data_IF_547748533530
#
_entry.id   IF_547748533530
#
_cell.length_a   1.000
_cell.length_b   1.000
_cell.length_c   1.000
_cell.angle_alpha   90.00
_cell.angle_beta   90.00
_cell.angle_gamma   90.00
#
_symmetry.space_group_name_H-M   'P 1'
#
loop_
_entity.id
_entity.type
_entity.pdbx_description
1 polymer ?
#
# COMPACT_ATOMS: atom_id res chain seq x y z
N UNK A 1 69.70 55.56 5.37
CA UNK A 1 68.53 55.42 4.22
C UNK A 1 67.32 55.07 4.99
N UNK A 2 66.41 56.46 4.90
CA UNK A 2 65.36 56.35 5.74
C UNK A 2 64.02 56.24 4.64
N UNK A 3 63.91 54.37 4.90
CA UNK A 3 62.50 54.00 3.87
C UNK A 3 60.91 54.37 4.95
N UNK A 4 60.57 55.21 4.31
CA UNK A 4 59.00 55.42 4.30
C UNK A 4 57.78 54.33 3.71
N UNK A 5 57.03 53.82 5.34
CA UNK A 5 56.00 52.71 5.05
C UNK A 5 54.97 53.60 4.33
N UNK A 6 54.47 53.35 3.27
CA UNK A 6 53.56 53.96 2.81
C UNK A 6 52.60 53.06 3.04
N UNK A 7 51.92 53.11 3.74
CA UNK A 7 50.14 52.52 4.44
C UNK A 7 49.25 52.66 3.43
N UNK A 8 49.05 51.71 2.49
CA UNK A 8 47.86 52.35 1.61
C UNK A 8 46.43 51.47 2.85
N UNK A 9 45.78 52.53 3.12
CA UNK A 9 44.69 52.41 3.43
C UNK A 9 43.57 52.16 2.64
N UNK A 10 43.38 50.51 2.36
CA UNK A 10 42.00 50.41 1.62
C UNK A 10 40.86 50.81 2.68
N UNK A 11 40.24 51.29 2.14
CA UNK A 11 38.55 51.86 2.71
C UNK A 11 37.83 50.85 1.99
N UNK A 12 37.88 49.67 2.70
CA UNK A 12 36.45 48.57 2.74
C UNK A 12 35.05 49.17 2.34
N UNK A 13 34.39 49.55 1.39
CA UNK A 13 32.92 50.22 1.73
C UNK A 13 32.19 48.93 2.14
N UNK A 14 31.56 48.57 3.74
CA UNK A 14 30.65 47.61 3.91
C UNK A 14 29.46 47.83 2.89
N UNK A 15 29.23 47.74 1.99
CA UNK A 15 28.25 47.76 1.30
C UNK A 15 27.18 46.65 2.29
N UNK A 16 26.31 46.73 3.07
CA UNK A 16 25.43 46.16 4.05
C UNK A 16 24.10 46.07 2.99
N UNK A 17 24.18 44.82 2.27
CA UNK A 17 23.10 44.25 1.80
C UNK A 17 22.03 44.08 2.33
N UNK A 18 21.28 44.49 2.86
CA UNK A 18 19.83 43.58 3.51
C UNK A 18 19.40 43.27 2.79
N UNK A 19 19.81 41.80 3.35
CA UNK A 19 19.50 40.47 2.77
C UNK A 19 17.91 40.49 3.03
N UNK A 20 17.13 40.60 2.51
CA UNK A 20 15.04 40.43 2.73
C UNK A 20 15.24 38.46 2.76
N UNK A 21 15.34 38.20 4.36
CA UNK A 21 14.84 36.69 4.53
C UNK A 21 13.50 36.77 3.99
N UNK A 22 13.61 36.03 2.70
CA UNK A 22 12.81 34.76 2.48
C UNK A 22 12.32 34.69 3.57
N UNK A 23 10.95 34.45 3.75
CA UNK A 23 10.35 33.42 4.92
C UNK A 23 9.75 32.32 4.53
N UNK A 24 10.86 31.47 5.75
CA UNK A 24 10.55 29.98 5.27
C UNK A 24 9.52 29.68 5.94
N UNK A 25 8.54 29.17 4.93
CA UNK A 25 7.74 28.64 4.91
C UNK A 25 8.05 27.55 5.29
N UNK A 26 7.82 26.43 6.43
CA UNK A 26 8.00 25.23 6.62
C UNK A 26 7.08 24.62 5.46
N UNK A 27 7.31 23.12 5.08
CA UNK A 27 6.75 22.86 4.09
C UNK A 27 5.72 21.82 4.52
N UNK A 28 4.11 21.47 3.54
CA UNK A 28 3.22 21.45 4.38
C UNK A 28 3.63 19.61 5.03
N UNK A 29 2.85 19.55 5.59
CA UNK A 29 2.46 18.07 6.49
C UNK A 29 2.30 16.99 5.50
N UNK A 30 3.20 16.11 5.16
CA UNK A 30 3.25 14.82 4.22
C UNK A 30 1.78 13.79 5.12
N UNK A 31 1.59 12.87 3.72
CA UNK A 31 0.60 11.84 3.90
C UNK A 31 1.57 11.05 5.47
N UNK A 32 2.40 10.64 4.47
CA UNK A 32 3.19 9.73 5.65
C UNK A 32 3.44 10.60 6.99
N UNK A 33 3.84 11.59 7.18
CA UNK A 33 4.05 11.81 8.59
C UNK A 33 2.62 12.00 9.38
N UNK A 34 1.43 12.46 8.68
CA UNK A 34 -0.30 12.31 9.19
C UNK A 34 -0.33 10.93 9.42
N UNK A 35 0.25 10.22 8.53
CA UNK A 35 -0.26 8.62 9.29
C UNK A 35 0.69 7.96 10.30
N UNK A 36 1.98 8.81 10.78
CA UNK A 36 2.34 8.24 11.95
C UNK A 36 1.64 8.88 13.28
N UNK A 37 1.48 10.10 13.25
CA UNK A 37 0.64 10.81 14.08
C UNK A 37 -0.88 9.85 14.13
N UNK A 38 -1.24 9.50 13.14
CA UNK A 38 -2.61 8.37 13.56
C UNK A 38 -1.95 7.23 14.25
N UNK A 39 -0.80 6.29 14.05
CA UNK A 39 -0.26 5.01 14.44
C UNK A 39 0.12 5.80 15.75
N UNK A 40 0.57 6.86 16.12
CA UNK A 40 0.38 7.41 17.75
C UNK A 40 -1.02 7.74 18.14
N UNK A 41 -1.94 8.04 17.73
CA UNK A 41 -3.20 8.28 18.44
C UNK A 41 -4.06 6.64 18.48
N UNK A 42 -3.70 5.75 17.62
CA UNK A 42 -4.15 3.91 17.49
C UNK A 42 -3.89 3.33 18.45
N UNK A 43 -2.31 3.76 19.11
CA UNK A 43 -1.36 2.96 19.83
C UNK A 43 -2.03 2.94 21.36
N UNK A 44 -2.87 3.54 21.85
CA UNK A 44 -3.46 3.14 22.66
C UNK A 44 -4.52 2.24 23.13
N UNK A 45 -5.04 2.05 21.84
CA UNK A 45 -6.28 0.64 21.98
C UNK A 45 -5.34 -0.26 21.51
N UNK A 46 -4.39 -0.30 21.49
CA UNK A 46 -3.37 -1.96 21.91
C UNK A 46 -3.31 -2.38 22.63
N UNK A 47 -2.67 -1.10 23.56
CA UNK A 47 -1.78 -1.43 24.83
C UNK A 47 -2.94 -1.66 25.93
N UNK A 48 -4.35 -0.95 25.47
CA UNK A 48 -5.52 -1.23 26.70
C UNK A 48 -5.98 -3.16 26.28
N UNK A 49 -5.60 -3.27 25.66
CA UNK A 49 -5.51 -4.66 25.11
C UNK A 49 -4.18 -5.59 25.72
N UNK A 50 -3.04 -4.97 26.21
CA UNK A 50 -1.86 -6.15 26.39
C UNK A 50 -0.83 -6.18 25.24
N UNK A 51 -1.19 -5.44 24.41
CA UNK A 51 -0.35 -5.52 22.70
C UNK A 51 0.49 -4.35 22.85
N UNK A 52 1.95 -4.79 23.23
CA UNK A 52 3.10 -3.58 22.53
C UNK A 52 2.93 -3.53 21.04
N UNK A 53 2.25 -2.15 20.39
CA UNK A 53 2.68 -1.68 19.14
C UNK A 53 4.10 -1.71 18.48
N UNK A 54 4.85 -2.36 17.99
CA UNK A 54 6.01 -2.28 17.22
C UNK A 54 6.39 -0.92 16.48
N UNK A 55 7.31 -0.32 16.42
CA UNK A 55 8.17 1.11 15.67
C UNK A 55 7.80 0.03 14.31
N UNK A 56 7.35 1.22 13.18
CA UNK A 56 6.44 1.03 11.85
C UNK A 56 7.01 1.76 11.13
N UNK A 57 6.99 1.57 9.98
CA UNK A 57 6.62 3.08 8.83
C UNK A 57 5.52 2.80 7.87
N UNK A 58 4.89 3.77 7.51
CA UNK A 58 3.52 3.49 7.08
C UNK A 58 3.47 4.45 5.70
N UNK A 59 3.28 4.45 4.72
CA UNK A 59 3.67 4.92 3.64
C UNK A 59 2.19 5.20 2.92
N UNK A 60 1.96 6.29 1.96
CA UNK A 60 0.65 5.93 1.16
C UNK A 60 1.12 5.83 -0.09
N UNK A 61 1.33 4.50 -0.42
CA UNK A 61 1.17 3.46 -1.56
C UNK A 61 0.32 2.56 -1.78
N UNK A 62 1.05 1.96 -3.34
CA UNK A 62 0.23 0.59 -3.43
C UNK A 62 0.26 -0.15 -3.11
N UNK A 63 -0.24 -1.34 -2.34
CA UNK A 63 0.37 -2.99 -2.14
C UNK A 63 1.02 -3.55 -2.92
N UNK A 64 1.38 -4.42 -2.51
CA UNK A 64 2.69 -5.16 -3.70
C UNK A 64 1.50 -5.96 -3.83
N UNK A 65 0.69 -6.16 -5.17
CA UNK A 65 0.21 -7.31 -6.05
C UNK A 65 -1.38 -6.94 -6.15
N UNK A 66 -1.19 -5.64 -5.93
CA UNK A 66 -2.58 -4.69 -5.36
C UNK A 66 -2.82 -4.31 -7.29
N UNK A 67 -3.46 -5.31 -7.77
CA UNK A 67 -3.97 -4.58 -9.29
C UNK A 67 -4.83 -3.85 -8.89
N UNK A 68 -5.78 -3.04 -9.77
CA UNK A 68 -6.69 -1.84 -9.83
C UNK A 68 -7.50 -1.59 -8.93
N UNK A 69 -7.71 -3.34 -7.93
CA UNK A 69 -8.90 -3.37 -7.15
C UNK A 69 -9.31 -3.82 -5.94
N UNK A 70 -7.85 -4.58 -5.47
CA UNK A 70 -8.22 -5.80 -4.63
C UNK A 70 -7.45 -5.51 -3.06
N UNK A 71 -6.34 -4.61 -2.75
CA UNK A 71 -5.76 -4.50 -1.87
C UNK A 71 -5.84 -2.73 -1.13
N UNK A 72 -6.16 -2.68 -0.04
CA UNK A 72 -6.34 -1.71 0.60
C UNK A 72 -5.79 -1.29 1.74
N UNK A 73 -4.84 -2.26 2.51
CA UNK A 73 -3.61 -2.30 2.97
C UNK A 73 -2.71 -3.45 3.03
N UNK A 74 -1.57 -3.07 3.39
CA UNK A 74 -0.50 -4.27 3.56
C UNK A 74 0.66 -3.82 4.55
N UNK A 75 1.05 -4.69 5.43
CA UNK A 75 1.74 -5.12 6.52
C UNK A 75 3.19 -5.68 6.24
N UNK A 76 4.35 -5.43 5.81
CA UNK A 76 5.25 -6.53 5.67
C UNK A 76 6.03 -6.43 7.44
N UNK A 77 6.97 -7.98 7.38
CA UNK A 77 6.99 -8.22 8.81
C UNK A 77 8.23 -7.72 8.45
N UNK A 78 9.10 -7.67 9.84
CA UNK A 78 10.76 -7.07 9.85
C UNK A 78 11.12 -8.01 9.14
N UNK A 79 11.35 -9.28 9.40
CA UNK A 79 12.11 -10.09 7.83
C UNK A 79 12.31 -9.34 6.86
N UNK A 80 11.26 -8.90 6.03
CA UNK A 80 11.01 -8.15 4.51
C UNK A 80 11.71 -6.49 5.14
N UNK A 81 12.16 -6.23 5.87
CA UNK A 81 13.49 -5.20 5.78
C UNK A 81 14.44 -5.23 6.43
N UNK A 82 15.74 -4.55 5.54
CA UNK A 82 17.04 -4.75 6.27
C UNK A 82 17.53 -4.05 7.59
N UNK A 83 16.34 -3.44 8.10
CA UNK A 83 16.85 -2.45 9.30
C UNK A 83 15.84 -3.27 10.36
N UNK A 84 15.03 -4.27 10.05
CA UNK A 84 14.02 -5.22 11.00
C UNK A 84 12.91 -3.72 11.45
N UNK A 85 12.38 -2.96 10.65
CA UNK A 85 11.36 -2.72 10.51
C UNK A 85 9.93 -2.96 10.05
N UNK A 86 8.68 -3.21 10.76
CA UNK A 86 7.88 -3.27 9.75
C UNK A 86 7.33 -2.21 9.19
N UNK A 87 6.97 -3.06 7.69
CA UNK A 87 6.73 -1.97 6.79
C UNK A 87 5.00 -1.77 5.53
N UNK A 88 4.51 -0.71 6.66
CA UNK A 88 2.94 -0.51 6.18
C UNK A 88 2.51 0.33 4.97
N UNK A 89 1.68 -0.27 4.11
CA UNK A 89 1.35 0.50 2.88
C UNK A 89 -0.09 0.46 3.39
N UNK A 90 -0.59 2.11 2.95
CA UNK A 90 -1.99 2.26 3.03
C UNK A 90 -2.47 2.56 1.41
N UNK A 91 -3.39 2.22 0.94
CA UNK A 91 -3.88 2.40 -0.31
C UNK A 91 -4.15 4.02 -1.16
N UNK A 92 -3.93 4.84 -2.12
CA UNK A 92 -4.01 5.91 -2.25
C UNK A 92 -5.66 6.10 -2.58
N UNK A 93 -6.40 5.16 -2.46
CA UNK A 93 -7.78 5.23 -3.39
C UNK A 93 -8.74 5.95 -1.98
N UNK A 94 -8.45 5.99 -0.68
CA UNK A 94 -9.09 6.34 0.41
C UNK A 94 -8.30 7.92 1.01
N UNK A 95 -9.23 8.60 1.28
CA UNK A 95 -9.01 10.25 1.29
C UNK A 95 -9.58 10.46 2.85
N UNK A 96 -10.76 9.90 2.99
CA UNK A 96 -11.32 9.96 4.55
C UNK A 96 -10.68 9.23 5.97
N UNK A 97 -10.76 10.25 6.88
CA UNK A 97 -9.36 9.98 7.85
C UNK A 97 -10.45 8.06 8.37
N UNK A 98 -11.61 8.13 8.75
CA UNK A 98 -12.24 6.98 9.07
C UNK A 98 -11.78 5.91 8.03
N UNK A 99 -11.51 5.62 7.12
CA UNK A 99 -11.71 5.03 6.11
C UNK A 99 -9.69 4.03 6.00
N UNK A 100 -9.03 5.10 6.36
CA UNK A 100 -7.76 5.57 6.21
C UNK A 100 -7.40 4.47 7.78
N UNK A 101 -7.91 5.22 8.66
CA UNK A 101 -7.50 4.63 10.02
C UNK A 101 -8.02 3.43 10.04
N UNK A 102 -9.37 2.86 9.82
CA UNK A 102 -10.04 1.44 10.00
C UNK A 102 -8.56 0.42 9.47
N UNK A 103 -8.34 0.64 8.21
CA UNK A 103 -7.72 -0.12 6.93
C UNK A 103 -5.83 0.14 8.20
N UNK A 104 -5.42 0.76 8.55
CA UNK A 104 -4.61 1.11 8.78
C UNK A 104 -4.35 0.44 10.53
N UNK A 105 -5.62 0.28 11.47
CA UNK A 105 -5.83 -0.42 12.63
C UNK A 105 -5.63 -2.07 12.13
N UNK A 106 -6.30 -2.75 10.96
CA UNK A 106 -6.08 -3.58 10.04
C UNK A 106 -4.41 -4.21 10.14
N UNK A 107 -4.13 -2.97 9.60
CA UNK A 107 -2.65 -3.56 8.98
C UNK A 107 -1.52 -3.35 10.63
N UNK A 108 -1.85 -2.28 11.63
CA UNK A 108 -1.29 -2.45 12.93
C UNK A 108 -1.48 -3.88 13.48
N UNK A 109 -2.74 -4.76 13.23
CA UNK A 109 -2.59 -6.07 13.53
C UNK A 109 -1.66 -6.82 13.28
N UNK A 110 -1.23 -7.17 11.86
CA UNK A 110 -0.25 -7.37 11.16
C UNK A 110 1.15 -7.34 11.71
N UNK A 111 1.57 -6.01 12.05
CA UNK A 111 2.87 -5.45 12.98
C UNK A 111 2.84 -6.09 14.10
N UNK A 112 1.71 -6.16 14.86
CA UNK A 112 1.89 -7.12 16.09
C UNK A 112 2.34 -8.34 15.88
N UNK A 113 1.72 -8.77 15.28
CA UNK A 113 1.68 -10.36 14.99
C UNK A 113 3.37 -10.73 13.96
N UNK A 114 3.69 -9.45 13.74
CA UNK A 114 5.12 -10.01 12.86
C UNK A 114 4.64 -10.18 11.12
N UNK A 115 3.59 -10.34 10.83
CA UNK A 115 2.61 -11.00 9.79
C UNK A 115 3.43 -12.56 9.80
N UNK A 116 3.55 -12.72 10.89
CA UNK A 116 4.09 -14.67 11.37
C UNK A 116 2.61 -15.59 10.82
N UNK A 117 1.68 -15.17 11.02
CA UNK A 117 0.08 -15.53 10.78
C UNK A 117 -1.11 -15.56 10.15
N UNK A 118 -0.82 -14.64 9.64
CA UNK A 118 -1.46 -14.35 8.12
C UNK A 118 -3.00 -13.56 9.02
N UNK A 119 -4.18 -13.96 8.52
CA UNK A 119 -5.49 -14.40 9.52
C UNK A 119 -5.58 -15.22 9.84
N UNK A 120 -4.83 -16.22 10.29
CA UNK A 120 -5.13 -17.02 11.44
C UNK A 120 -5.07 -16.70 13.05
N UNK A 121 -5.33 -18.01 13.80
CA UNK A 121 -6.04 -18.00 14.99
C UNK A 121 -5.27 -16.82 15.75
N UNK A 122 -4.34 -16.75 15.62
CA UNK A 122 -3.40 -15.56 16.36
C UNK A 122 -3.53 -14.02 15.64
N UNK A 123 -3.42 -14.28 15.09
CA UNK A 123 -4.38 -12.70 14.31
C UNK A 123 -5.77 -12.47 14.41
N UNK A 124 -6.48 -13.50 14.43
CA UNK A 124 -7.88 -12.91 15.10
C UNK A 124 -8.08 -13.08 15.95
N UNK A 125 -7.35 -13.45 17.31
CA UNK A 125 -7.36 -13.11 18.52
C UNK A 125 -6.77 -11.75 18.86
N UNK A 126 -5.99 -11.17 18.16
CA UNK A 126 -5.19 -9.71 18.31
C UNK A 126 -6.58 -8.83 17.87
N UNK A 127 -7.05 -9.14 16.69
CA UNK A 127 -8.13 -8.37 16.09
C UNK A 127 -9.48 -8.16 16.56
N UNK A 128 -10.13 -9.18 17.01
CA UNK A 128 -10.87 -9.58 17.61
C UNK A 128 -10.77 -8.55 19.39
N UNK A 129 -10.04 -8.70 20.02
CA UNK A 129 -9.55 -8.13 21.18
C UNK A 129 -9.74 -6.55 21.00
N UNK A 130 -9.55 -6.19 20.35
CA UNK A 130 -9.21 -4.58 19.53
C UNK A 130 -10.61 -3.87 18.86
N UNK A 131 -11.76 -4.99 18.56
CA UNK A 131 -12.84 -4.94 17.89
C UNK A 131 -12.91 -4.72 16.60
N UNK A 132 -12.39 -5.21 16.03
CA UNK A 132 -12.15 -5.94 14.82
C UNK A 132 -12.88 -6.91 14.62
N UNK A 133 -13.98 -6.75 13.37
CA UNK A 133 -15.03 -7.73 13.10
C UNK A 133 -15.12 -8.17 11.88
N UNK A 134 -16.02 -9.14 11.29
CA UNK A 134 -16.09 -9.96 10.37
C UNK A 134 -15.22 -10.80 9.93
N UNK A 135 -15.16 -11.38 8.78
CA UNK A 135 -14.06 -12.04 7.80
C UNK A 135 -12.71 -11.42 8.21
N UNK A 136 -11.36 -12.07 9.11
CA UNK A 136 -10.42 -11.53 9.29
C UNK A 136 -9.65 -10.87 8.27
N UNK A 137 -9.85 -11.91 6.67
CA UNK A 137 -9.31 -11.01 5.78
C UNK A 137 -9.56 -9.65 4.59
N UNK A 138 -11.34 -9.61 5.58
CA UNK A 138 -11.94 -8.25 5.50
C UNK A 138 -12.00 -7.44 6.50
N UNK A 139 -11.14 -8.03 7.84
CA UNK A 139 -11.60 -7.56 9.05
C UNK A 139 -11.75 -6.26 8.94
N UNK A 140 -12.59 -5.31 10.23
CA UNK A 140 -13.09 -3.78 9.95
C UNK A 140 -13.49 -3.58 11.08
N UNK A 141 -13.69 -2.11 11.78
CA UNK A 141 -13.91 -1.68 13.14
C UNK A 141 -15.40 -2.00 13.34
N UNK A 142 -15.54 -2.83 14.66
CA UNK A 142 -16.80 -3.18 14.98
C UNK A 142 -17.57 -1.90 15.26
N UNK A 143 -18.47 -1.73 15.80
CA UNK A 143 -19.36 0.03 16.51
C UNK A 143 -18.70 0.20 17.15
N UNK A 144 -18.15 0.00 18.42
CA UNK A 144 -17.30 0.00 19.14
C UNK A 144 -15.66 1.18 18.85
N UNK A 145 -15.27 0.66 18.24
CA UNK A 145 -13.57 0.40 17.73
C UNK A 145 -13.89 1.95 16.74
N UNK A 146 -15.30 1.75 15.57
CA UNK A 146 -15.29 2.70 14.38
C UNK A 146 -15.84 4.04 15.51
N UNK A 147 -16.43 3.96 16.06
CA UNK A 147 -16.72 5.30 16.88
C UNK A 147 -15.25 5.92 17.60
N UNK A 148 -14.12 4.85 18.19
CA UNK A 148 -13.27 5.49 18.71
C UNK A 148 -12.58 6.01 17.37
N UNK A 149 -12.40 5.52 16.34
CA UNK A 149 -12.34 5.73 15.13
C UNK A 149 -12.18 7.26 14.59
N UNK A 150 -13.64 6.92 14.93
CA UNK A 150 -14.03 8.81 14.44
C UNK A 150 -13.81 9.57 15.03
N UNK A 151 -13.59 9.48 16.65
CA UNK A 151 -12.84 10.44 17.51
C UNK A 151 -11.65 11.11 17.04
N UNK A 152 -10.53 9.47 16.95
CA UNK A 152 -9.12 9.72 16.70
C UNK A 152 -9.10 10.78 15.16
N UNK A 153 -9.74 10.29 13.88
CA UNK A 153 -10.52 11.42 12.52
C UNK A 153 -10.13 12.46 13.21
N UNK A 154 -11.34 12.69 14.08
CA UNK A 154 -11.57 13.74 14.24
C UNK A 154 -10.85 15.06 15.02
N UNK A 155 -9.78 14.24 15.88
CA UNK A 155 -8.84 14.68 16.99
C UNK A 155 -7.84 15.22 15.80
N UNK A 156 -7.49 14.67 15.00
CA UNK A 156 -6.02 14.60 14.09
C UNK A 156 -6.54 15.98 13.19
N UNK A 157 -7.54 15.58 12.64
CA UNK A 157 -7.97 16.73 11.58
C UNK A 157 -7.57 17.66 12.31
N UNK A 158 -8.03 18.29 12.78
CA UNK A 158 -8.13 19.28 14.37
C UNK A 158 -7.10 20.08 14.66
N UNK A 159 -5.96 19.13 14.91
CA UNK A 159 -4.56 19.59 15.14
C UNK A 159 -3.58 19.25 13.95
N UNK A 160 -3.68 18.55 12.64
CA UNK A 160 -2.83 18.11 11.84
C UNK A 160 -3.14 18.46 10.64
N UNK A 161 -4.74 19.39 10.57
CA UNK A 161 -5.18 19.51 9.31
C UNK A 161 -6.27 18.12 8.47
N UNK A 162 -6.42 18.11 7.63
CA UNK A 162 -7.42 16.71 6.63
C UNK A 162 -5.78 16.14 6.25
N UNK A 163 -6.28 14.59 6.49
CA UNK A 163 -5.26 13.81 5.29
C UNK A 163 -4.78 14.79 3.95
N UNK A 164 -3.53 14.63 4.44
CA UNK A 164 -3.18 15.29 3.13
C UNK A 164 -3.00 14.91 1.65
N UNK A 165 -4.24 14.16 1.47
CA UNK A 165 -4.34 13.32 0.06
C UNK A 165 -5.96 13.33 -0.80
N UNK A 166 -6.08 13.09 -2.24
CA UNK A 166 -7.24 13.30 -2.14
C UNK A 166 -7.36 12.14 -3.51
N UNK A 167 -8.39 11.08 -2.78
CA UNK A 167 -9.32 9.64 -3.32
C UNK A 167 -8.84 9.62 -4.89
N UNK A 168 -7.91 8.53 -4.75
CA UNK A 168 -7.54 8.17 -6.35
C UNK A 168 -8.23 7.41 -7.04
N UNK A 169 -9.04 7.98 -8.06
CA UNK A 169 -9.98 7.33 -8.61
C UNK A 169 -9.28 6.33 -10.05
N UNK A 170 -9.66 5.51 -10.67
CA UNK A 170 -9.41 4.84 -11.67
C UNK A 170 -10.26 4.52 -12.84
N UNK A 171 -10.07 5.42 -13.65
CA UNK A 171 -11.11 4.89 -14.80
C UNK A 171 -11.47 2.76 -14.89
N UNK A 172 -12.75 2.88 -15.06
CA UNK A 172 -12.89 1.34 -15.58
C UNK A 172 -12.20 1.38 -16.77
N UNK A 173 -10.98 0.59 -17.22
CA UNK A 173 -10.60 -0.17 -18.42
C UNK A 173 -11.82 -0.42 -19.14
N UNK A 174 -12.27 0.46 -20.52
CA UNK A 174 -13.13 -0.32 -21.22
C UNK A 174 -12.75 -1.13 -22.06
N UNK A 175 -11.48 -2.15 -21.71
CA UNK A 175 -11.12 -3.18 -22.30
C UNK A 175 -11.96 -4.04 -22.38
N UNK A 176 -12.57 -4.42 -23.27
CA UNK A 176 -13.75 -5.24 -23.46
C UNK A 176 -13.43 -6.49 -22.92
N UNK A 177 -13.62 -7.35 -21.90
CA UNK A 177 -13.21 -8.73 -21.54
C UNK A 177 -12.43 -9.61 -22.52
N UNK A 178 -11.39 -9.11 -23.08
CA UNK A 178 -10.77 -9.89 -24.14
C UNK A 178 -10.81 -11.19 -23.62
N UNK A 179 -12.17 -11.88 -23.71
CA UNK A 179 -12.17 -13.37 -23.33
C UNK A 179 -11.10 -14.25 -23.72
N UNK A 180 -9.94 -14.71 -23.21
CA UNK A 180 -8.76 -14.88 -23.79
C UNK A 180 -9.04 -16.23 -24.22
N UNK A 181 -8.81 -16.60 -26.11
CA UNK A 181 -9.75 -17.14 -26.38
C UNK A 181 -8.85 -18.56 -26.11
N UNK A 182 -9.87 -19.80 -25.47
CA UNK A 182 -8.81 -21.00 -25.06
C UNK A 182 -9.63 -22.49 -25.87
N UNK A 183 -8.36 -21.91 -26.99
CA UNK A 183 -8.61 -23.21 -28.11
C UNK A 183 -8.14 -24.67 -27.50
N UNK A 184 -9.39 -25.25 -27.66
CA UNK A 184 -9.13 -26.58 -27.41
C UNK A 184 -9.12 -28.13 -28.51
N UNK A 185 -8.06 -28.59 -28.98
CA UNK A 185 -7.85 -30.02 -29.77
C UNK A 185 -8.44 -31.22 -28.58
N UNK A 186 -9.01 -32.11 -29.41
CA UNK A 186 -9.24 -33.42 -28.54
C UNK A 186 -9.77 -34.29 -29.28
N UNK A 187 -9.05 -35.54 -29.02
CA UNK A 187 -8.55 -36.76 -29.76
C UNK A 187 -10.14 -37.72 -29.81
N UNK A 188 -10.71 -37.62 -31.29
CA UNK A 188 -12.28 -38.64 -31.18
C UNK A 188 -12.41 -39.62 -30.66
N UNK A 189 -11.00 -40.61 -30.54
CA UNK A 189 -10.56 -41.88 -29.97
C UNK A 189 -10.24 -42.20 -28.43
N UNK A 190 -9.12 -41.62 -28.19
CA UNK A 190 -8.73 -41.55 -26.62
C UNK A 190 -9.33 -40.56 -25.44
N UNK A 191 -10.01 -39.37 -26.58
CA UNK A 191 -10.22 -38.47 -25.39
C UNK A 191 -8.98 -37.23 -24.97
N UNK A 192 -7.99 -38.04 -25.53
CA UNK A 192 -6.48 -37.09 -24.83
C UNK A 192 -6.99 -35.34 -25.87
N UNK A 193 -6.73 -34.59 -25.18
CA UNK A 193 -6.56 -33.07 -24.99
C UNK A 193 -6.09 -32.25 -24.87
N UNK A 194 -5.59 -31.43 -26.18
CA UNK A 194 -4.71 -30.21 -25.61
C UNK A 194 -5.42 -28.88 -26.10
N UNK A 195 -4.77 -28.13 -24.91
CA UNK A 195 -4.91 -26.45 -24.99
C UNK A 195 -3.74 -25.63 -26.11
N UNK A 196 -4.30 -24.97 -27.11
CA UNK A 196 -3.63 -24.48 -27.92
C UNK A 196 -3.20 -22.75 -27.84
N UNK A 197 -1.91 -22.50 -28.22
CA UNK A 197 -1.76 -21.21 -28.61
C UNK A 197 -2.53 -20.56 -29.54
N UNK A 198 -2.56 -19.01 -29.84
CA UNK A 198 -2.91 -18.39 -30.70
C UNK A 198 -2.04 -18.33 -32.10
N UNK A 199 -0.96 -18.93 -32.13
CA UNK A 199 -0.35 -19.17 -33.52
C UNK A 199 0.20 -20.59 -33.97
N UNK A 200 -0.36 -21.21 -32.88
CA UNK A 200 -1.04 -22.66 -33.02
C UNK A 200 -2.17 -23.40 -33.67
N UNK A 201 -3.22 -22.19 -33.61
CA UNK A 201 -4.42 -22.40 -33.87
C UNK A 201 -4.19 -22.10 -35.68
N UNK A 202 -3.45 -21.40 -36.09
CA UNK A 202 -3.49 -20.83 -37.79
C UNK A 202 -2.52 -21.98 -38.52
N UNK A 203 -1.85 -22.85 -37.91
CA UNK A 203 -1.21 -24.14 -38.38
C UNK A 203 -2.34 -25.40 -38.41
N UNK A 204 -3.12 -25.52 -37.53
CA UNK A 204 -4.65 -26.31 -37.13
C UNK A 204 -4.69 -27.22 -36.02
N UNK A 205 -5.15 -28.28 -35.71
CA UNK A 205 -5.29 -29.09 -34.55
C UNK A 205 -3.68 -30.33 -34.86
N UNK A 206 -2.91 -30.77 -33.02
CA UNK A 206 -2.32 -31.40 -33.70
C UNK A 206 -2.44 -32.94 -34.05
N UNK A 207 -1.90 -33.66 -34.06
CA UNK A 207 -2.08 -35.19 -34.27
C UNK A 207 -2.40 -35.85 -32.92
N UNK A 208 -2.66 -36.27 -32.11
CA UNK A 208 -2.67 -37.19 -31.13
C UNK A 208 -1.73 -38.06 -30.82
N UNK A 209 -0.82 -37.93 -29.66
CA UNK A 209 0.39 -38.60 -29.54
C UNK A 209 0.25 -40.67 -29.44
N UNK A 210 -1.35 -41.06 -28.97
CA UNK A 210 -1.25 -42.01 -28.95
C UNK A 210 -2.49 -42.97 -29.88
N UNK A 211 -2.86 -42.31 -30.53
CA UNK A 211 -3.66 -42.91 -31.64
C UNK A 211 -3.51 -42.55 -33.04
N UNK A 212 -2.49 -41.37 -33.06
CA UNK A 212 -2.10 -40.90 -33.97
C UNK A 212 -3.19 -40.82 -35.15
N UNK A 213 -3.86 -39.84 -34.89
CA UNK A 213 -4.97 -39.58 -35.66
C UNK A 213 -5.00 -37.77 -35.58
N UNK A 214 -5.59 -37.32 -36.29
CA UNK A 214 -5.55 -35.44 -36.11
C UNK A 214 -6.71 -35.32 -34.89
N UNK A 215 -6.25 -34.47 -34.04
CA UNK A 215 -7.52 -34.05 -33.04
C UNK A 215 -8.78 -33.00 -33.69
N UNK A 216 -9.38 -33.09 -33.18
CA UNK A 216 -10.79 -31.93 -33.45
C UNK A 216 -10.86 -31.38 -32.57
N UNK A 217 -10.80 -29.75 -33.44
CA UNK A 217 -11.45 -28.32 -32.73
C UNK A 217 -12.39 -28.51 -31.81
N UNK A 218 -12.07 -27.96 -30.43
CA UNK A 218 -13.31 -27.53 -29.63
C UNK A 218 -13.38 -26.29 -28.95
N UNK A 219 -14.67 -25.43 -29.07
CA UNK A 219 -14.49 -24.45 -28.84
C UNK A 219 -14.35 -23.45 -29.59
N UNK A 220 -13.73 -21.92 -29.18
CA UNK A 220 -13.70 -20.82 -29.98
C UNK A 220 -12.35 -20.96 -30.45
N UNK A 221 -12.10 -20.80 -31.72
CA UNK A 221 -10.56 -20.98 -32.56
C UNK A 221 -10.44 -19.47 -32.99
#
# INVERSE_FOLDING_TARGET
MKYKKILCIIKVNFLTSQTKKMPQTMPPLTREAWLLFAVGEIKPIFSEKGYGLPAVRVSCAFPRGAGRNALVGQCWGTSCSADGVNEIFITPKYDKAIDILDTLTHELVHAVDNCEHKHGPEFKQIALSIGLEGKMIHASAGPELKHRLQLIGNKLEKTHGKYPHGAMHFPATDSPSNKRLHPKATCPKCNYSVVLSLKSIEVGPPICPKDNILMVKQGRW
#
